data_IF_998011168031
#
_entry.id   IF_998011168031
#
_cell.length_a   1.000
_cell.length_b   1.000
_cell.length_c   1.000
_cell.angle_alpha   90.00
_cell.angle_beta   90.00
_cell.angle_gamma   90.00
#
_symmetry.space_group_name_H-M   'P 1'
#
loop_
_entity.id
_entity.type
_entity.pdbx_description
1 polymer ?
#
# COMPACT_ATOMS: atom_id res chain seq x y z
N UNK A 1 13.72 13.54 -10.96
CA UNK A 1 12.66 13.08 -9.73
C UNK A 1 13.40 11.30 -9.65
N UNK A 2 13.57 11.72 -8.29
CA UNK A 2 14.31 10.80 -7.88
C UNK A 2 13.78 9.46 -7.60
N UNK A 3 14.13 8.16 -8.56
CA UNK A 3 13.40 7.33 -8.07
C UNK A 3 13.75 6.38 -6.86
N UNK A 4 12.72 6.30 -6.35
CA UNK A 4 13.14 4.97 -4.95
C UNK A 4 14.00 3.89 -5.81
N UNK A 5 15.10 3.92 -6.04
CA UNK A 5 15.89 2.94 -6.28
C UNK A 5 16.47 2.23 -5.35
N UNK A 6 15.67 1.44 -4.39
CA UNK A 6 15.93 0.35 -3.68
C UNK A 6 15.33 -0.81 -3.66
N UNK A 7 16.72 -2.13 -4.03
CA UNK A 7 16.34 -3.59 -4.18
C UNK A 7 14.91 -4.20 -3.26
N UNK A 8 14.15 -3.39 -2.92
CA UNK A 8 12.61 -3.71 -1.91
C UNK A 8 11.61 -3.91 -2.86
N UNK A 9 10.91 -4.67 -2.30
CA UNK A 9 9.63 -5.10 -2.92
C UNK A 9 8.77 -4.15 -2.33
N UNK A 10 7.78 -3.58 -2.78
CA UNK A 10 7.08 -2.94 -2.41
C UNK A 10 5.42 -3.21 -2.08
N UNK A 11 4.60 -2.95 -1.19
CA UNK A 11 3.37 -3.26 -1.45
C UNK A 11 2.56 -1.68 -0.64
N UNK A 12 1.69 -1.09 -1.12
CA UNK A 12 0.95 0.25 -0.81
C UNK A 12 -0.71 -0.72 -0.36
N UNK A 13 -1.39 0.36 0.34
CA UNK A 13 -2.47 0.12 1.10
C UNK A 13 -2.83 1.22 0.99
N UNK A 14 -4.24 1.57 0.63
CA UNK A 14 -4.60 2.69 1.13
C UNK A 14 -6.46 2.83 0.91
N UNK A 15 -6.77 4.00 1.67
CA UNK A 15 -8.53 3.89 1.43
C UNK A 15 -8.69 5.13 0.12
N UNK A 16 -9.56 4.68 -0.86
CA UNK A 16 -10.28 5.44 -1.61
C UNK A 16 -10.77 6.83 -0.91
N UNK A 17 -11.10 6.97 -0.18
CA UNK A 17 -11.62 8.16 0.14
C UNK A 17 -10.70 8.88 1.06
N UNK A 18 -9.01 8.22 1.67
CA UNK A 18 -8.75 9.14 2.07
C UNK A 18 -8.08 9.97 1.89
N UNK A 19 -8.35 11.58 2.15
CA UNK A 19 -7.27 12.85 1.61
C UNK A 19 -5.70 12.43 1.50
N UNK A 20 -5.44 11.81 2.13
CA UNK A 20 -3.67 10.49 1.69
C UNK A 20 -3.20 10.28 0.91
N UNK A 21 -4.56 9.77 0.26
CA UNK A 21 -4.55 8.62 -0.98
C UNK A 21 -3.55 9.35 -2.25
N UNK A 22 -3.27 10.69 -2.43
CA UNK A 22 -2.13 11.00 -3.04
C UNK A 22 -0.87 10.28 -2.81
N UNK A 23 -0.71 10.95 -1.77
CA UNK A 23 0.83 10.29 -1.14
C UNK A 23 1.08 8.60 -1.57
N UNK A 24 0.22 7.74 -1.90
CA UNK A 24 0.35 6.75 -1.86
C UNK A 24 0.73 6.56 -3.57
N UNK A 25 -0.38 7.53 -4.20
CA UNK A 25 -0.12 7.51 -5.80
C UNK A 25 1.33 7.83 -6.24
N UNK A 26 1.69 8.67 -5.36
CA UNK A 26 2.69 9.47 -5.53
C UNK A 26 3.97 8.56 -5.30
N UNK A 27 3.93 7.79 -4.29
CA UNK A 27 5.20 6.77 -4.44
C UNK A 27 4.97 5.46 -4.78
N UNK A 28 3.52 5.00 -4.98
CA UNK A 28 3.24 4.21 -6.08
C UNK A 28 4.43 4.25 -7.66
N UNK A 29 4.03 5.76 -8.45
CA UNK A 29 4.36 5.93 -9.56
C UNK A 29 5.66 6.27 -9.47
N UNK A 30 6.61 6.82 -8.53
CA UNK A 30 8.21 6.44 -8.06
C UNK A 30 8.93 5.44 -7.75
N UNK A 31 7.65 4.27 -7.83
CA UNK A 31 8.39 2.90 -7.05
C UNK A 31 9.19 2.53 -8.21
N UNK A 32 10.08 1.72 -8.54
CA UNK A 32 10.61 -0.03 -9.33
C UNK A 32 9.97 -0.58 -8.95
N UNK A 33 9.29 -1.71 -9.94
CA UNK A 33 9.15 -3.04 -9.78
C UNK A 33 9.82 -4.04 -8.94
N UNK A 34 9.48 -4.98 -8.48
CA UNK A 34 8.00 -5.25 -8.15
C UNK A 34 7.11 -4.21 -7.09
N UNK A 35 6.44 -4.10 -7.29
CA UNK A 35 5.35 -2.91 -6.58
C UNK A 35 3.60 -3.08 -6.88
N UNK A 36 3.19 -3.81 -5.73
CA UNK A 36 1.59 -3.92 -5.28
C UNK A 36 0.70 -2.56 -4.64
N UNK A 37 -0.27 -2.29 -5.36
CA UNK A 37 -0.79 -0.58 -4.65
C UNK A 37 -2.59 -1.45 -4.65
N UNK A 38 -3.20 -1.51 -3.35
CA UNK A 38 -4.68 -2.15 -3.04
C UNK A 38 -5.38 -0.87 -2.47
N UNK A 39 -6.26 -0.42 -3.51
CA UNK A 39 -7.08 1.12 -2.80
C UNK A 39 -8.36 -0.27 -2.25
N UNK A 40 -8.67 0.54 -1.64
CA UNK A 40 -9.61 0.16 -0.22
C UNK A 40 -10.70 0.85 -0.46
N UNK A 41 -11.84 0.79 -1.00
CA UNK A 41 -13.30 1.25 -1.36
C UNK A 41 -13.84 1.47 -0.29
N UNK A 42 -14.29 3.30 -0.33
CA UNK A 42 -15.07 3.62 0.74
C UNK A 42 -14.75 3.95 1.74
N UNK A 43 -13.23 3.86 1.73
CA UNK A 43 -12.23 3.75 2.83
C UNK A 43 -11.51 5.33 3.13
N UNK A 44 -11.50 5.91 4.28
CA UNK A 44 -11.06 7.43 4.47
C UNK A 44 -9.77 6.69 5.46
N UNK A 45 -8.68 7.60 6.10
CA UNK A 45 -7.44 7.41 6.36
C UNK A 45 -7.41 6.97 7.84
N UNK A 46 -8.35 6.87 8.58
CA UNK A 46 -8.29 7.06 10.12
C UNK A 46 -8.77 5.43 10.15
N UNK A 47 -9.78 5.01 9.28
CA UNK A 47 -10.16 3.05 8.76
C UNK A 47 -9.15 2.55 9.28
N UNK A 48 -8.25 2.42 8.36
CA UNK A 48 -7.12 1.64 8.09
C UNK A 48 -6.11 1.42 9.66
N UNK A 49 -6.56 2.17 10.92
CA UNK A 49 -6.01 2.51 11.53
C UNK A 49 -6.43 1.28 12.84
N UNK A 50 -7.58 1.34 13.28
CA UNK A 50 -8.15 0.20 14.11
C UNK A 50 -9.23 -0.71 13.64
N UNK A 51 -10.17 -0.03 12.72
CA UNK A 51 -10.98 -1.09 12.24
C UNK A 51 -10.16 -2.55 11.57
N UNK A 52 -9.72 -3.35 12.02
CA UNK A 52 -9.34 -4.60 11.65
C UNK A 52 -10.36 -5.53 10.91
N UNK A 53 -11.85 -4.99 10.65
CA UNK A 53 -12.57 -5.40 9.82
C UNK A 53 -12.36 -5.09 8.50
N UNK A 54 -11.67 -3.83 8.43
CA UNK A 54 -11.29 -2.70 6.80
C UNK A 54 -10.22 -3.23 6.54
N UNK A 55 -8.81 -3.64 7.18
CA UNK A 55 -7.99 -3.89 6.84
C UNK A 55 -7.46 -5.03 6.36
N UNK A 56 -7.11 -5.22 4.98
CA UNK A 56 -6.82 -6.48 4.44
C UNK A 56 -5.81 -7.18 4.66
N UNK A 57 -5.45 -8.10 5.91
CA UNK A 57 -4.37 -8.37 6.64
C UNK A 57 -4.27 -9.27 4.98
N UNK A 58 -4.86 -10.48 4.47
CA UNK A 58 -4.37 -11.56 4.06
C UNK A 58 -3.79 -11.01 2.56
N UNK A 59 -3.73 -9.44 2.09
CA UNK A 59 -2.97 -8.92 1.12
C UNK A 59 -1.31 -8.47 1.98
N UNK A 60 -1.42 -8.21 3.17
CA UNK A 60 -0.04 -7.61 3.76
C UNK A 60 0.56 -9.55 3.74
N UNK A 61 0.14 -10.74 4.40
CA UNK A 61 0.02 -12.21 4.38
C UNK A 61 0.94 -12.48 3.33
N UNK A 62 0.23 -12.15 1.81
CA UNK A 62 0.72 -13.00 0.72
C UNK A 62 1.49 -12.16 0.38
N UNK A 63 1.52 -10.75 0.87
CA UNK A 63 3.19 -10.34 0.44
C UNK A 63 4.33 -10.62 0.59
N UNK A 64 4.14 -10.52 2.43
CA UNK A 64 5.34 -10.63 3.01
C UNK A 64 5.72 -12.20 2.79
N UNK A 65 5.04 -13.49 2.76
CA UNK A 65 4.90 -14.81 2.65
C UNK A 65 5.88 -14.98 1.30
N UNK A 66 5.70 -13.91 0.14
CA UNK A 66 6.26 -14.18 -0.77
C UNK A 66 7.86 -13.18 -0.81
N UNK A 67 7.90 -12.13 -0.19
CA UNK A 67 9.26 -11.80 -0.27
C UNK A 67 9.98 -11.68 0.95
N UNK A 68 9.42 -12.02 1.94
CA UNK A 68 10.30 -12.57 3.66
C UNK A 68 10.52 -13.85 3.76
N UNK A 69 11.46 -14.15 3.24
CA UNK A 69 11.73 -16.12 3.11
C UNK A 69 13.34 -15.73 4.48
#
# INVERSE_FOLDING_TARGET
>A
MENFGGAGNICLLAGKEAHSLEFSEDAYAKAAEPKEFYIIPNEGHVNLYDRTDLIPFDKLTEFFSKYLK
#
